data_IF_372104500238
#
_entry.id   IF_372104500238
#
_cell.length_a   1.000
_cell.length_b   1.000
_cell.length_c   1.000
_cell.angle_alpha   90.00
_cell.angle_beta   90.00
_cell.angle_gamma   90.00
#
_symmetry.space_group_name_H-M   'P 1'
#
loop_
_entity.id
_entity.type
_entity.pdbx_description
1 polymer ?
#
# COMPACT_ATOMS: atom_id res chain seq x y z
N UNK A 1 -5.82 -12.10 -22.35
CA UNK A 1 -4.67 -13.02 -21.84
C UNK A 1 -4.04 -12.08 -20.51
N UNK A 2 -3.48 -12.95 -19.81
CA UNK A 2 -2.72 -12.11 -18.76
C UNK A 2 -0.90 -11.57 -19.35
N UNK A 3 -0.57 -10.26 -19.31
CA UNK A 3 0.26 -9.57 -20.14
C UNK A 3 1.84 -10.32 -19.49
N UNK A 4 1.74 -11.07 -18.49
CA UNK A 4 3.16 -10.95 -17.85
C UNK A 4 2.95 -12.53 -17.95
N UNK A 5 2.10 -13.72 -17.82
CA UNK A 5 2.74 -15.03 -17.76
C UNK A 5 1.90 -15.57 -19.20
N UNK A 6 0.98 -14.81 -19.95
CA UNK A 6 0.79 -15.12 -21.00
C UNK A 6 -0.04 -16.86 -21.19
N UNK A 7 -0.31 -16.97 -19.95
CA UNK A 7 -1.08 -18.69 -19.50
C UNK A 7 -2.60 -18.92 -19.59
N UNK A 8 -3.09 -17.56 -18.61
CA UNK A 8 -4.66 -17.76 -18.04
C UNK A 8 -4.98 -16.48 -18.07
N UNK A 9 -6.44 -16.22 -18.40
CA UNK A 9 -7.27 -14.64 -18.08
C UNK A 9 -6.24 -13.87 -17.74
N UNK A 10 -6.64 -13.24 -17.19
CA UNK A 10 -6.46 -11.59 -16.62
C UNK A 10 -7.54 -11.21 -15.52
N UNK A 11 -6.63 -11.66 -14.27
CA UNK A 11 -8.08 -11.04 -13.39
C UNK A 11 -7.22 -11.12 -11.86
N UNK A 12 -7.83 -9.49 -11.11
CA UNK A 12 -7.37 -9.54 -10.20
C UNK A 12 -6.49 -10.72 -9.01
N UNK A 13 -7.19 -11.43 -9.02
CA UNK A 13 -6.84 -12.88 -8.42
C UNK A 13 -5.72 -13.57 -9.12
N UNK A 14 -5.66 -14.00 -10.69
CA UNK A 14 -4.58 -14.44 -11.27
C UNK A 14 -3.42 -13.97 -10.57
N UNK A 15 -3.12 -12.21 -11.00
CA UNK A 15 -2.54 -11.36 -10.89
C UNK A 15 -1.74 -10.77 -9.21
N UNK A 16 -2.47 -11.48 -8.89
CA UNK A 16 -1.80 -11.38 -7.83
C UNK A 16 -1.79 -12.81 -6.84
N UNK A 17 -2.03 -14.12 -7.31
CA UNK A 17 -1.76 -15.42 -6.66
C UNK A 17 -1.30 -16.23 -8.09
N UNK A 18 -2.07 -16.46 -8.97
CA UNK A 18 -2.18 -17.39 -9.83
C UNK A 18 -0.80 -17.44 -10.47
N UNK A 19 -0.51 -16.27 -11.12
CA UNK A 19 0.39 -15.88 -12.11
C UNK A 19 2.16 -16.58 -11.59
N UNK A 20 2.87 -16.96 -12.18
CA UNK A 20 4.16 -17.62 -12.14
C UNK A 20 4.92 -16.47 -11.18
N UNK A 21 5.56 -15.69 -12.50
CA UNK A 21 6.09 -14.31 -11.70
C UNK A 21 5.09 -13.68 -9.97
N UNK A 22 4.00 -13.94 -10.32
CA UNK A 22 3.64 -13.54 -8.66
C UNK A 22 4.24 -14.61 -7.62
N UNK A 23 3.77 -15.76 -7.96
CA UNK A 23 4.06 -17.01 -7.12
C UNK A 23 5.88 -16.67 -6.59
N UNK A 24 6.46 -16.60 -7.77
CA UNK A 24 8.46 -16.09 -7.38
C UNK A 24 8.17 -14.74 -6.43
N UNK A 25 7.78 -13.47 -6.52
CA UNK A 25 7.79 -12.78 -5.62
C UNK A 25 7.35 -13.42 -3.92
N UNK A 26 6.34 -13.70 -4.29
CA UNK A 26 5.56 -14.29 -3.01
C UNK A 26 6.39 -14.73 -1.78
N UNK A 27 7.35 -15.97 -2.70
CA UNK A 27 8.40 -17.03 -2.35
C UNK A 27 9.13 -16.12 -1.72
N UNK A 28 9.91 -15.27 -2.56
CA UNK A 28 11.23 -14.41 -1.96
C UNK A 28 10.82 -13.31 -0.79
N UNK A 29 9.90 -12.80 -0.80
CA UNK A 29 9.59 -12.01 0.26
C UNK A 29 9.06 -12.58 1.74
N UNK A 30 9.32 -14.41 1.39
CA UNK A 30 8.73 -15.03 2.59
C UNK A 30 7.65 -15.39 3.03
N UNK A 31 6.44 -15.12 2.17
CA UNK A 31 5.28 -15.11 2.47
C UNK A 31 4.45 -16.11 1.41
N UNK A 32 5.14 -17.35 1.09
CA UNK A 32 4.29 -17.92 0.06
C UNK A 32 2.88 -18.57 0.77
N UNK A 33 2.93 -18.69 1.83
CA UNK A 33 1.51 -19.39 2.54
C UNK A 33 0.31 -18.60 2.26
N UNK A 34 0.76 -17.54 1.32
CA UNK A 34 -0.72 -16.97 1.26
C UNK A 34 -1.23 -16.87 0.26
N UNK A 35 -0.20 -18.25 -1.07
CA UNK A 35 -0.74 -18.88 -2.30
C UNK A 35 -1.84 -20.55 -1.59
N UNK A 36 -1.68 -20.30 -0.78
CA UNK A 36 -2.29 -21.63 0.03
C UNK A 36 -3.67 -20.97 0.47
N UNK A 37 -4.81 -22.46 0.03
CA UNK A 37 -6.13 -22.16 -0.36
C UNK A 37 -6.62 -22.23 -1.66
N UNK A 38 -8.00 -22.50 -1.55
CA UNK A 38 -8.69 -22.37 -3.03
C UNK A 38 -9.64 -21.51 -2.92
N UNK A 39 -9.09 -20.26 -3.09
CA UNK A 39 -10.25 -19.13 -3.02
C UNK A 39 -10.67 -18.57 -4.56
N UNK A 40 -11.91 -18.59 -4.85
CA UNK A 40 -12.94 -18.80 -5.84
C UNK A 40 -12.88 -16.65 -6.92
N UNK A 41 -12.19 -15.85 -5.68
CA UNK A 41 -12.20 -14.67 -5.73
C UNK A 41 -10.94 -13.92 -5.12
N UNK A 42 -10.80 -12.53 -5.79
CA UNK A 42 -9.77 -12.14 -5.06
C UNK A 42 -10.16 -11.56 -3.74
N UNK A 43 -11.68 -10.94 -2.92
CA UNK A 43 -12.17 -10.78 -2.19
C UNK A 43 -12.44 -11.41 -0.97
N UNK A 44 -12.45 -12.86 -1.41
CA UNK A 44 -11.96 -13.98 -0.61
C UNK A 44 -10.62 -14.22 -0.06
N UNK A 45 -9.84 -14.30 -0.92
CA UNK A 45 -8.52 -13.93 -0.42
C UNK A 45 -7.96 -13.58 -0.14
N UNK A 46 -7.99 -12.07 -0.38
CA UNK A 46 -7.48 -10.65 0.34
C UNK A 46 -7.60 -10.81 1.95
N UNK A 47 -9.51 -10.87 2.07
CA UNK A 47 -9.96 -11.03 3.37
C UNK A 47 -9.43 -11.76 4.02
N UNK A 48 -9.22 -12.69 3.82
CA UNK A 48 -8.54 -14.01 4.63
C UNK A 48 -7.36 -13.97 4.93
N UNK A 49 -6.74 -13.30 3.81
CA UNK A 49 -5.13 -12.82 4.46
C UNK A 49 -5.20 -11.75 5.39
N UNK A 50 -5.80 -11.16 5.28
CA UNK A 50 -5.44 -10.28 6.29
C UNK A 50 -6.00 -10.18 7.64
N UNK A 51 -7.40 -11.17 7.87
CA UNK A 51 -7.78 -11.65 9.05
C UNK A 51 -6.78 -12.75 9.67
N UNK A 52 -5.78 -13.37 8.73
CA UNK A 52 -5.11 -14.53 9.21
C UNK A 52 -3.30 -13.72 9.33
N UNK A 53 -2.74 -12.24 8.87
CA UNK A 53 -2.04 -12.06 9.61
C UNK A 53 -2.10 -10.99 10.45
N UNK A 54 -0.35 -10.88 11.36
CA UNK A 54 -0.12 -9.51 12.22
C UNK A 54 -0.71 -8.27 11.02
N UNK A 55 0.08 -7.71 12.24
CA UNK A 55 0.24 -6.01 11.87
C UNK A 55 1.21 -5.71 10.89
N UNK A 56 2.42 -6.49 11.08
CA UNK A 56 3.94 -6.66 9.99
C UNK A 56 3.31 -7.17 9.10
N UNK A 57 2.94 -8.57 9.04
CA UNK A 57 2.56 -9.08 7.67
C UNK A 57 1.78 -8.82 7.04
N UNK A 58 0.74 -7.82 7.44
CA UNK A 58 -0.12 -6.89 6.50
C UNK A 58 0.59 -6.15 5.74
N UNK A 59 1.39 -5.39 6.25
CA UNK A 59 2.03 -4.44 5.47
C UNK A 59 2.86 -5.21 4.48
N UNK A 60 3.21 -6.24 4.65
CA UNK A 60 4.02 -6.55 3.49
C UNK A 60 3.25 -7.32 2.85
N UNK A 61 2.08 -7.74 3.02
CA UNK A 61 1.36 -8.70 1.97
C UNK A 61 0.82 -7.14 0.84
N UNK A 62 0.09 -5.80 2.05
CA UNK A 62 0.02 -4.63 0.62
C UNK A 62 0.84 -3.90 0.36
N UNK A 63 2.08 -4.11 0.15
CA UNK A 63 3.11 -3.42 -0.31
C UNK A 63 3.55 -4.23 -1.29
N UNK A 64 3.45 -5.32 -1.66
CA UNK A 64 3.60 -6.91 -2.09
C UNK A 64 2.66 -6.45 -3.29
N UNK A 65 1.56 -6.69 -3.46
CA UNK A 65 -0.16 -6.59 -3.82
C UNK A 65 0.20 -4.96 -4.90
N UNK A 66 0.56 -4.05 -4.21
CA UNK A 66 1.09 -3.12 -5.11
C UNK A 66 2.19 -3.11 -5.99
N UNK A 67 3.30 -3.63 -5.48
CA UNK A 67 4.12 -4.12 -5.91
C UNK A 67 4.05 -4.90 -7.45
N UNK A 68 3.21 -5.76 -7.43
CA UNK A 68 2.74 -7.02 -8.35
C UNK A 68 2.09 -5.74 -9.28
N UNK A 69 1.05 -5.45 -9.00
CA UNK A 69 0.26 -3.89 -9.60
C UNK A 69 0.41 -3.30 -10.38
N UNK A 70 1.66 -2.33 -9.68
CA UNK A 70 2.79 -1.51 -10.52
C UNK A 70 3.51 -2.25 -11.35
N UNK A 71 4.00 -3.32 -11.20
CA UNK A 71 5.31 -4.25 -12.12
C UNK A 71 4.08 -3.96 -13.44
N UNK A 72 2.60 -5.11 -13.23
CA UNK A 72 1.57 -5.21 -14.27
C UNK A 72 1.78 -3.71 -15.07
N UNK A 73 1.40 -2.69 -14.41
CA UNK A 73 0.79 -1.71 -15.22
C UNK A 73 1.97 -0.80 -16.05
N UNK A 74 3.14 -0.73 -15.32
CA UNK A 74 4.51 -0.44 -16.04
C UNK A 74 4.77 -1.41 -17.40
N UNK A 75 4.58 -2.74 -17.44
CA UNK A 75 4.81 -3.49 -18.35
C UNK A 75 3.24 -3.09 -19.47
N UNK A 76 2.24 -2.79 -19.21
CA UNK A 76 1.24 -2.32 -20.31
C UNK A 76 1.32 -1.29 -20.64
N UNK A 77 1.60 -0.20 -19.87
CA UNK A 77 1.50 1.12 -19.95
C UNK A 77 3.09 1.48 -20.72
N UNK A 78 3.96 1.29 -20.12
CA UNK A 78 5.62 1.34 -20.86
C UNK A 78 6.10 0.22 -21.36
N UNK A 79 5.61 -0.46 -21.53
CA UNK A 79 6.24 -2.41 -22.16
C UNK A 79 7.44 -2.69 -21.28
N UNK A 80 7.49 -2.10 -19.86
CA UNK A 80 8.71 -2.52 -19.71
C UNK A 80 8.25 -3.86 -18.85
N UNK A 81 8.72 -5.01 -18.78
CA UNK A 81 8.84 -5.82 -17.90
C UNK A 81 10.26 -6.19 -16.87
N UNK A 82 9.23 -6.01 -15.45
CA UNK A 82 10.28 -6.30 -14.42
C UNK A 82 10.27 -7.85 -14.22
N UNK A 83 10.91 -8.30 -13.78
CA UNK A 83 12.18 -9.57 -13.00
C UNK A 83 11.07 -9.79 -11.64
N UNK A 84 10.39 -10.59 -11.04
CA UNK A 84 10.15 -10.85 -9.98
C UNK A 84 11.39 -10.77 -8.69
N UNK A 85 12.77 -10.89 -9.03
CA UNK A 85 13.86 -10.17 -7.84
C UNK A 85 13.82 -9.10 -8.18
N UNK A 86 13.17 -8.28 -9.06
CA UNK A 86 13.38 -6.64 -8.99
C UNK A 86 12.17 -6.24 -8.41
N UNK A 87 10.98 -6.88 -8.62
CA UNK A 87 9.99 -6.46 -7.13
C UNK A 87 9.95 -6.93 -5.64
N UNK A 88 10.52 -8.38 -5.92
CA UNK A 88 11.03 -8.67 -4.61
C UNK A 88 11.66 -7.62 -3.64
N UNK A 89 12.88 -7.33 -3.94
CA UNK A 89 13.92 -6.07 -3.81
C UNK A 89 12.98 -5.35 -3.76
N UNK A 90 12.63 -4.40 -3.97
CA UNK A 90 11.93 -3.42 -4.17
C UNK A 90 10.80 -3.68 -3.06
N UNK A 91 9.91 -4.20 -2.76
CA UNK A 91 8.84 -4.66 -2.03
C UNK A 91 9.70 -5.06 -0.51
N UNK A 92 11.21 -5.35 -0.45
CA UNK A 92 11.91 -6.03 0.68
C UNK A 92 12.13 -4.48 1.46
N UNK A 93 12.67 -3.66 0.23
CA UNK A 93 13.44 -2.01 0.92
C UNK A 93 12.14 -1.13 1.27
N UNK A 94 10.92 -1.58 0.25
CA UNK A 94 9.98 -0.40 1.25
C UNK A 94 9.61 -1.13 2.45
N UNK A 95 9.15 -2.38 2.59
CA UNK A 95 8.71 -2.43 4.16
C UNK A 95 10.05 -2.43 5.21
N UNK A 96 11.73 -1.90 4.79
CA UNK A 96 12.30 -1.54 5.63
C UNK A 96 12.34 -0.76 6.12
N UNK A 97 11.85 0.60 4.95
CA UNK A 97 12.22 1.55 5.17
C UNK A 97 10.83 1.92 5.70
N UNK A 98 9.64 1.48 5.72
CA UNK A 98 8.54 1.53 6.75
C UNK A 98 8.59 1.12 8.12
N UNK A 99 9.52 0.44 8.40
CA UNK A 99 10.04 -0.04 10.02
C UNK A 99 10.55 0.60 10.31
N UNK A 100 11.79 1.38 9.74
CA UNK A 100 12.45 2.47 10.25
C UNK A 100 11.03 3.47 10.42
N UNK A 101 10.56 3.64 9.78
CA UNK A 101 9.64 5.36 9.82
C UNK A 101 9.06 4.84 10.81
N UNK A 102 8.34 3.49 11.23
CA UNK A 102 7.22 3.49 12.17
C UNK A 102 7.72 3.19 13.72
N UNK A 103 9.10 3.40 13.92
CA UNK A 103 10.03 2.91 14.81
C UNK A 103 10.07 4.47 15.28
N UNK A 104 10.31 5.54 14.90
CA UNK A 104 10.41 6.68 15.21
C UNK A 104 9.45 7.41 15.35
N UNK A 105 8.20 6.99 15.30
CA UNK A 105 6.61 7.70 15.70
C UNK A 105 6.12 6.95 16.94
N UNK A 106 5.54 7.96 17.81
CA UNK A 106 5.03 7.94 19.11
C UNK A 106 3.92 7.03 18.44
N UNK A 107 3.85 5.69 19.32
CA UNK A 107 2.35 4.71 19.55
C UNK A 107 1.02 5.03 19.26
N UNK A 108 0.99 5.79 18.04
CA UNK A 108 -0.32 6.18 17.19
C UNK A 108 -1.12 4.82 16.82
N UNK A 109 -2.07 4.45 17.45
CA UNK A 109 -3.07 3.59 17.21
C UNK A 109 -4.23 3.61 16.00
N UNK A 110 -3.47 3.03 14.61
CA UNK A 110 -4.11 3.72 13.56
C UNK A 110 -5.16 2.74 12.97
N UNK A 111 -6.59 3.36 13.30
CA UNK A 111 -7.66 2.64 13.09
C UNK A 111 -8.19 3.15 12.07
N UNK A 112 -7.80 2.02 10.66
CA UNK A 112 -8.16 2.26 9.75
C UNK A 112 -9.42 1.44 9.67
N UNK A 113 -10.91 1.91 9.03
CA UNK A 113 -11.63 1.61 8.76
C UNK A 113 -12.73 2.43 7.58
N UNK A 114 -13.58 2.15 6.70
CA UNK A 114 -14.34 2.59 5.88
C UNK A 114 -14.55 3.53 4.88
N UNK A 115 -15.28 3.74 3.86
CA UNK A 115 -15.49 4.30 2.90
C UNK A 115 -16.25 5.77 3.22
N UNK A 116 -15.78 6.84 2.16
CA UNK A 116 -16.06 8.23 3.07
C UNK A 116 -17.56 8.29 4.00
N UNK A 117 -17.46 7.96 4.73
CA UNK A 117 -18.72 8.83 5.55
C UNK A 117 -18.25 9.74 6.79
N UNK A 118 -19.27 10.71 6.82
CA UNK A 118 -19.13 11.79 7.79
C UNK A 118 -18.68 11.26 8.96
N UNK A 119 -18.14 11.37 9.81
CA UNK A 119 -17.48 11.36 11.44
C UNK A 119 -18.91 11.28 12.33
N UNK A 120 -18.59 10.37 13.07
CA UNK A 120 -19.96 10.82 14.32
C UNK A 120 -19.37 11.72 15.39
N UNK A 121 -20.57 13.03 15.73
CA UNK A 121 -19.54 13.86 16.57
C UNK A 121 -19.29 13.19 17.97
N UNK A 122 -18.40 13.42 18.50
CA UNK A 122 -17.69 14.25 18.30
C UNK A 122 -16.22 13.74 17.83
N UNK A 123 -16.00 13.09 16.99
CA UNK A 123 -15.00 12.58 15.98
C UNK A 123 -14.75 13.49 15.21
N UNK A 124 -13.69 13.14 14.78
CA UNK A 124 -13.26 14.18 13.57
C UNK A 124 -12.33 13.21 12.28
N UNK A 125 -12.46 14.12 11.36
CA UNK A 125 -12.28 13.26 10.37
C UNK A 125 -10.75 14.09 9.21
N UNK A 126 -10.17 13.19 9.32
CA UNK A 126 -8.42 13.83 8.78
C UNK A 126 -8.73 12.77 7.00
N UNK A 127 -8.34 13.75 6.05
CA UNK A 127 -8.14 13.31 4.68
C UNK A 127 -6.94 13.71 4.58
N UNK A 128 -5.82 12.62 4.01
CA UNK A 128 -4.71 13.20 3.87
C UNK A 128 -4.08 12.96 2.10
N UNK A 129 -3.37 13.66 1.01
CA UNK A 129 -3.53 13.28 -0.12
C UNK A 129 -1.86 13.38 -0.38
N UNK A 130 -0.64 13.24 -1.07
CA UNK A 130 0.28 12.57 -1.41
C UNK A 130 0.69 12.90 -3.06
N UNK A 131 0.85 14.18 -3.25
CA UNK A 131 1.78 14.48 -4.41
C UNK A 131 3.61 13.81 -4.42
N UNK A 132 3.98 13.19 -5.53
CA UNK A 132 5.17 12.46 -5.28
C UNK A 132 6.38 12.83 -6.41
N UNK A 133 7.20 13.67 -6.37
CA UNK A 133 8.50 13.92 -7.61
C UNK A 133 9.27 12.84 -7.66
N UNK A 134 9.41 11.94 -8.67
CA UNK A 134 10.70 10.96 -8.78
C UNK A 134 11.77 11.39 -9.35
N UNK A 135 11.79 12.63 -10.10
CA UNK A 135 13.44 13.17 -10.15
C UNK A 135 13.86 13.33 -8.69
N UNK A 136 13.19 14.95 -8.26
CA UNK A 136 13.79 14.61 -7.07
C UNK A 136 13.75 14.33 -6.00
N UNK A 137 12.63 12.91 -5.95
CA UNK A 137 12.56 11.98 -4.47
C UNK A 137 12.17 13.15 -3.85
N UNK A 138 11.10 13.75 -3.91
CA UNK A 138 10.67 14.61 -3.24
C UNK A 138 8.75 14.51 -3.14
N UNK A 139 8.26 14.58 -1.59
CA UNK A 139 7.06 14.42 -1.61
C UNK A 139 6.37 15.37 -1.16
N UNK A 140 5.15 15.90 -1.40
CA UNK A 140 3.98 16.80 -0.48
C UNK A 140 2.91 16.28 -0.55
N UNK A 141 2.50 16.41 1.19
CA UNK A 141 1.47 15.64 1.71
C UNK A 141 0.68 16.60 2.12
N UNK A 142 -0.66 16.57 1.56
CA UNK A 142 -1.76 17.66 2.19
C UNK A 142 -2.42 16.78 2.93
N UNK A 143 -3.28 17.93 3.81
CA UNK A 143 -4.26 17.16 4.65
C UNK A 143 -5.58 18.58 4.81
N UNK A 144 -6.74 17.84 5.28
CA UNK A 144 -7.53 18.58 5.75
C UNK A 144 -8.54 18.01 6.78
N UNK A 145 -8.74 18.43 8.03
CA UNK A 145 -9.66 17.67 9.18
C UNK A 145 -10.80 18.66 8.86
N UNK A 146 -11.98 17.43 9.11
CA UNK A 146 -13.37 17.78 9.10
C UNK A 146 -14.35 17.31 9.81
N UNK A 147 -15.32 18.06 10.52
CA UNK A 147 -16.23 17.92 11.90
C UNK A 147 -17.86 17.02 11.36
N UNK A 148 -18.38 16.41 11.92
CA UNK A 148 -19.70 15.55 11.09
C UNK A 148 -20.29 16.20 10.44
N UNK A 149 -19.85 17.49 10.49
CA UNK A 149 -21.11 18.80 9.93
C UNK A 149 -20.30 18.95 8.12
N UNK A 150 -19.12 18.23 7.84
CA UNK A 150 -18.31 18.19 6.80
C UNK A 150 -17.39 19.78 6.66
N UNK A 151 -17.76 20.42 7.71
CA UNK A 151 -16.94 21.72 7.87
C UNK A 151 -15.54 21.75 7.98
N UNK A 152 -14.46 22.10 7.32
CA UNK A 152 -13.37 22.00 7.61
C UNK A 152 -12.68 23.12 8.86
N UNK A 153 -11.88 21.99 9.73
CA UNK A 153 -11.61 22.73 11.17
C UNK A 153 -9.98 22.64 10.77
N UNK A 154 -9.44 22.47 9.71
CA UNK A 154 -8.29 22.42 10.27
C UNK A 154 -7.64 21.78 8.08
N UNK A 155 -6.54 22.36 7.60
CA UNK A 155 -5.57 21.87 6.86
C UNK A 155 -4.22 22.19 7.05
N UNK A 156 -3.13 21.57 6.31
CA UNK A 156 -2.20 22.05 6.11
C UNK A 156 -1.39 21.03 5.26
N UNK A 157 0.22 21.25 5.42
CA UNK A 157 0.81 20.46 4.33
C UNK A 157 2.34 20.40 4.74
N UNK A 158 2.56 19.35 4.53
CA UNK A 158 4.02 18.47 5.13
C UNK A 158 5.04 18.33 3.76
N UNK A 159 5.78 18.84 3.60
CA UNK A 159 7.17 18.15 2.20
C UNK A 159 8.36 17.23 2.89
N UNK A 160 8.24 16.13 2.63
CA UNK A 160 9.10 15.01 2.70
C UNK A 160 10.02 15.18 1.49
N UNK A 161 11.09 15.03 2.15
CA UNK A 161 12.43 14.93 1.45
C UNK A 161 13.17 13.24 1.20
N UNK A 162 13.73 13.17 -0.06
CA UNK A 162 14.10 11.74 -0.02
C UNK A 162 13.44 10.62 0.05
N UNK A 163 12.33 10.88 -0.02
CA UNK A 163 10.98 9.65 -0.66
C UNK A 163 11.24 8.62 -1.48
N UNK A 164 11.78 7.51 -1.35
CA UNK A 164 12.42 6.39 -2.37
C UNK A 164 10.99 6.12 -2.95
N UNK A 165 9.59 6.72 -3.45
CA UNK A 165 8.94 5.89 -4.26
C UNK A 165 7.39 6.83 -3.42
N UNK A 166 6.16 6.69 -4.81
CA UNK A 166 4.94 6.93 -4.19
C UNK A 166 4.25 6.63 -3.27
N UNK A 167 4.48 5.74 -3.04
CA UNK A 167 3.93 4.24 -2.08
C UNK A 167 4.25 5.16 -0.83
N UNK A 168 5.53 5.23 -1.05
CA UNK A 168 6.00 5.22 0.78
C UNK A 168 5.59 7.03 0.96
N UNK A 169 5.03 7.48 -0.52
CA UNK A 169 4.63 9.02 0.00
C UNK A 169 3.39 8.88 0.87
N UNK A 170 2.77 8.44 -0.12
CA UNK A 170 1.08 8.30 0.58
C UNK A 170 1.29 7.57 2.02
N UNK A 171 1.99 6.11 2.41
CA UNK A 171 2.22 5.33 3.55
C UNK A 171 2.75 7.02 4.66
N UNK A 172 3.90 7.81 4.70
CA UNK A 172 4.27 8.38 5.05
C UNK A 172 3.31 9.80 5.27
N UNK A 173 2.54 9.90 4.52
CA UNK A 173 1.13 10.89 5.18
C UNK A 173 0.64 10.29 6.31
N UNK A 174 0.05 9.23 5.86
CA UNK A 174 -0.84 8.07 6.31
C UNK A 174 -0.39 8.45 8.00
N UNK A 175 0.79 7.96 8.13
CA UNK A 175 1.59 7.89 9.37
C UNK A 175 2.21 8.93 10.11
N UNK A 176 2.79 9.97 9.34
CA UNK A 176 3.01 11.33 9.79
C UNK A 176 1.98 12.31 10.50
N UNK A 177 0.55 11.97 10.21
CA UNK A 177 -0.82 12.53 10.61
C UNK A 177 -1.11 11.89 11.59
N UNK A 178 -0.93 10.30 11.70
CA UNK A 178 -1.33 10.05 13.19
C UNK A 178 -0.49 10.41 14.45
N UNK A 179 0.80 10.98 14.40
CA UNK A 179 1.44 11.30 15.61
C UNK A 179 0.78 12.72 16.20
N UNK A 180 0.49 13.56 15.10
CA UNK A 180 0.37 15.06 15.20
C UNK A 180 -1.17 15.49 15.82
N UNK A 181 -2.45 14.60 16.01
CA UNK A 181 -3.51 14.35 16.95
C UNK A 181 -3.34 13.75 17.81
N UNK A 182 -2.55 14.85 19.03
CA UNK A 182 -2.61 15.01 20.72
C UNK A 182 -3.11 15.96 20.99
#
# INVERSE_FOLDING_TARGET
>A
MCPRCNIEAETPLHISTRCGPAQEVWRQVNLEWTLSGNHEDYWSWFTHLMRSSDTHACFTIAITIWGLWYARNRHVMEGKQQHALEISAKVISLVRELKEFRAKLPEARITMKQSWTPPTDPMLKLNFDTAFHAQSRQSSSGFVVRNAQGQVLGSGMVRNNFVSDPFMAEMLACLGWSAICH
#
